data_IF_761935419543
#
_entry.id   IF_761935419543
#
_cell.length_a   1.000
_cell.length_b   1.000
_cell.length_c   1.000
_cell.angle_alpha   90.00
_cell.angle_beta   90.00
_cell.angle_gamma   90.00
#
_symmetry.space_group_name_H-M   'P 1'
#
loop_
_entity.id
_entity.type
_entity.pdbx_description
1 polymer ?
#
# COMPACT_ATOMS: atom_id res chain seq x y z
N UNK A 1 14.13 -21.55 2.88
CA UNK A 1 12.76 -20.08 2.55
C UNK A 1 12.91 -19.76 2.01
N UNK A 2 12.52 -19.14 0.35
CA UNK A 2 12.97 -18.95 -0.45
C UNK A 2 12.16 -17.35 -0.18
N UNK A 3 13.36 -16.47 -0.66
CA UNK A 3 12.69 -15.00 -0.33
C UNK A 3 11.28 -14.04 -1.52
N UNK A 4 9.97 -14.34 -0.63
CA UNK A 4 9.07 -13.71 -1.44
C UNK A 4 9.33 -12.22 -2.14
N UNK A 5 9.25 -11.67 -2.65
CA UNK A 5 9.01 -10.22 -3.26
C UNK A 5 7.66 -9.62 -2.45
N UNK A 6 7.58 -8.14 -2.49
CA UNK A 6 6.45 -7.22 -1.86
C UNK A 6 6.05 -6.16 -3.04
N UNK A 7 5.25 -6.03 -2.87
CA UNK A 7 4.23 -5.09 -4.00
C UNK A 7 3.38 -4.32 -2.70
N UNK A 8 3.40 -2.74 -3.15
CA UNK A 8 2.88 -1.73 -2.55
C UNK A 8 1.19 -1.19 -3.41
N UNK A 9 0.20 -1.37 -2.74
CA UNK A 9 -1.21 -0.85 -3.16
C UNK A 9 -1.28 0.73 -2.58
N UNK A 10 -2.12 1.35 -2.81
CA UNK A 10 -2.50 2.62 -2.25
C UNK A 10 -4.45 3.39 -2.42
N UNK A 11 -4.26 3.86 -1.29
CA UNK A 11 -5.56 4.52 -1.64
C UNK A 11 -5.70 5.98 -0.63
N UNK A 12 -6.32 6.66 -1.46
CA UNK A 12 -6.56 8.29 -1.18
C UNK A 12 -7.71 8.54 -0.54
N UNK A 13 -7.79 9.62 0.45
CA UNK A 13 -8.89 9.58 1.32
C UNK A 13 -8.73 11.66 1.86
N UNK A 14 -9.69 11.91 2.25
CA UNK A 14 -10.23 12.81 3.25
C UNK A 14 -9.22 12.63 4.23
N UNK A 15 -8.75 13.86 4.94
CA UNK A 15 -7.71 13.94 6.10
C UNK A 15 -8.63 13.96 7.28
N UNK A 16 -9.74 15.22 6.86
CA UNK A 16 -11.14 15.26 8.06
C UNK A 16 -11.61 14.06 8.46
N UNK A 17 -11.15 13.12 7.94
CA UNK A 17 -11.98 11.82 8.78
C UNK A 17 -10.94 10.58 9.12
N UNK A 18 -9.64 11.15 9.11
CA UNK A 18 -8.70 10.57 9.53
C UNK A 18 -9.44 9.18 11.20
N UNK A 19 -10.01 10.10 11.73
CA UNK A 19 -10.79 9.66 13.14
C UNK A 19 -11.79 8.64 13.08
N UNK A 20 -12.67 8.27 11.91
CA UNK A 20 -13.12 7.37 11.02
C UNK A 20 -12.73 6.33 11.06
N UNK A 21 -13.10 5.26 12.06
CA UNK A 21 -12.99 4.17 11.77
C UNK A 21 -13.05 3.19 10.53
N UNK A 22 -14.14 2.96 10.29
CA UNK A 22 -15.48 2.87 9.18
C UNK A 22 -14.24 3.41 7.84
N UNK A 23 -14.46 4.88 7.97
CA UNK A 23 -13.73 5.59 6.59
C UNK A 23 -12.46 4.87 6.33
N UNK A 24 -11.40 4.79 7.62
CA UNK A 24 -10.11 3.83 7.27
C UNK A 24 -9.88 2.67 7.18
N UNK A 25 -11.35 2.04 7.56
CA UNK A 25 -11.22 0.82 6.81
C UNK A 25 -11.80 0.47 5.40
N UNK A 26 -12.32 1.38 5.10
CA UNK A 26 -13.02 1.33 3.18
C UNK A 26 -11.16 1.53 2.65
N UNK A 27 -10.32 2.43 3.05
CA UNK A 27 -9.60 2.59 2.59
C UNK A 27 -8.56 1.70 2.55
N UNK A 28 -8.18 0.82 3.49
CA UNK A 28 -7.68 0.23 3.61
C UNK A 28 -8.01 -0.90 2.60
N UNK A 29 -9.54 -1.70 3.00
CA UNK A 29 -9.42 -2.56 1.72
C UNK A 29 -9.39 -1.96 0.01
N UNK A 30 -9.95 -0.85 0.11
CA UNK A 30 -9.00 -0.15 -1.49
C UNK A 30 -7.61 -0.46 -1.74
N UNK A 31 -6.84 -0.22 -0.40
CA UNK A 31 -5.48 -0.06 -1.28
C UNK A 31 -5.15 -1.93 -0.97
N UNK A 32 -5.65 -2.46 -0.43
CA UNK A 32 -5.60 -4.03 -0.36
C UNK A 32 -5.89 -4.57 -1.97
N UNK A 33 -6.84 -4.20 -2.48
CA UNK A 33 -7.83 -4.58 -3.68
C UNK A 33 -6.67 -4.08 -4.97
N UNK A 34 -5.80 -2.63 -4.55
CA UNK A 34 -5.30 -1.86 -5.78
C UNK A 34 -3.81 -3.07 -5.57
N UNK A 35 -3.72 -3.31 -4.70
CA UNK A 35 -1.96 -4.33 -4.47
C UNK A 35 -2.26 -5.26 -4.95
N UNK A 36 -3.27 -6.07 -4.99
CA UNK A 36 -3.79 -7.49 -5.32
C UNK A 36 -4.09 -7.30 -6.87
N UNK A 37 -4.54 -6.25 -7.59
CA UNK A 37 -4.99 -5.69 -8.93
C UNK A 37 -3.54 -5.90 -9.80
N UNK A 38 -2.50 -4.74 -8.69
CA UNK A 38 -1.12 -4.61 -9.51
C UNK A 38 -0.42 -5.93 -9.48
N UNK A 39 -0.44 -6.85 -8.05
CA UNK A 39 0.00 -8.25 -8.44
C UNK A 39 -0.55 -8.79 -9.70
N UNK A 40 -1.52 -9.27 -9.26
CA UNK A 40 -2.12 -10.05 -10.90
C UNK A 40 -1.99 -9.68 -12.36
N UNK A 41 -2.39 -7.78 -12.69
CA UNK A 41 -1.36 -7.52 -13.54
C UNK A 41 0.30 -7.71 -14.05
N UNK A 42 0.64 -7.97 -12.97
CA UNK A 42 2.04 -8.44 -13.02
C UNK A 42 2.21 -10.23 -13.21
N UNK A 43 1.23 -11.07 -12.93
CA UNK A 43 1.03 -11.91 -13.03
C UNK A 43 1.65 -12.87 -12.09
N UNK A 44 1.41 -12.21 -10.77
CA UNK A 44 1.73 -12.95 -9.48
C UNK A 44 0.20 -13.02 -8.67
N UNK A 45 0.45 -13.68 -7.59
CA UNK A 45 -0.70 -13.82 -6.29
C UNK A 45 0.01 -12.84 -5.46
N UNK A 46 -1.01 -12.71 -4.34
CA UNK A 46 -0.85 -11.79 -2.94
C UNK A 46 -0.74 -13.21 -1.98
N UNK A 47 0.20 -13.34 -1.29
CA UNK A 47 0.19 -14.19 0.06
C UNK A 47 -1.13 -13.54 0.68
N UNK A 48 -1.97 -14.75 1.30
CA UNK A 48 -3.32 -14.22 1.72
C UNK A 48 -3.04 -14.06 3.64
N UNK A 49 -3.58 -12.83 3.97
CA UNK A 49 -3.09 -12.27 5.28
C UNK A 49 -1.88 -12.05 5.33
N UNK A 50 -0.87 -11.65 4.19
CA UNK A 50 0.34 -10.44 4.16
C UNK A 50 0.15 -9.51 4.25
N UNK A 51 -1.26 -8.91 4.01
CA UNK A 51 -0.98 -7.07 3.98
C UNK A 51 -0.60 -6.87 5.53
N UNK A 52 0.11 -5.74 5.33
CA UNK A 52 0.34 -4.43 6.36
C UNK A 52 -0.27 -2.85 5.91
N UNK A 53 -0.75 -2.61 6.74
CA UNK A 53 -0.97 -1.35 6.26
C UNK A 53 -0.28 0.16 6.94
N UNK A 54 -0.32 1.07 6.03
CA UNK A 54 0.00 2.11 6.55
C UNK A 54 -0.54 3.29 6.61
N UNK A 55 -0.90 3.99 7.87
CA UNK A 55 -1.82 5.62 7.15
C UNK A 55 -0.83 6.42 7.48
N UNK A 56 -1.05 6.93 6.79
CA UNK A 56 -0.33 8.85 6.75
C UNK A 56 -1.07 9.43 6.58
N UNK A 57 -0.98 10.43 7.65
CA UNK A 57 -1.96 11.90 7.40
C UNK A 57 -0.86 13.24 6.96
N UNK A 58 -1.27 14.19 6.65
CA UNK A 58 -0.53 15.43 6.26
C UNK A 58 -0.36 16.07 7.69
N UNK A 59 -0.37 15.42 8.74
CA UNK A 59 0.45 16.17 9.94
C UNK A 59 1.58 15.37 10.39
N UNK A 60 1.67 13.99 10.36
CA UNK A 60 2.70 12.99 11.06
C UNK A 60 3.21 12.35 9.94
N UNK A 61 3.68 13.14 8.78
CA UNK A 61 4.80 12.58 7.69
C UNK A 61 5.55 13.44 7.52
N UNK A 62 6.74 13.11 7.84
CA UNK A 62 8.45 13.40 6.99
C UNK A 62 8.12 13.38 5.30
N UNK A 63 7.17 12.92 4.80
CA UNK A 63 7.66 12.63 3.43
C UNK A 63 6.65 13.98 2.90
N UNK A 64 7.96 14.12 1.51
CA UNK A 64 7.36 15.82 0.66
C UNK A 64 5.89 15.39 0.38
N UNK A 65 5.13 15.71 0.79
CA UNK A 65 3.99 16.06 0.08
C UNK A 65 3.33 16.62 -0.59
N UNK A 66 4.53 17.31 -1.82
CA UNK A 66 4.57 18.43 -2.67
C UNK A 66 3.63 18.39 -3.71
N UNK A 67 2.29 17.03 -3.60
CA UNK A 67 1.46 17.05 -4.60
C UNK A 67 -0.54 16.53 -3.99
N UNK A 68 -0.39 16.21 -2.44
CA UNK A 68 -1.19 16.23 -1.84
C UNK A 68 -1.73 16.37 -0.47
N UNK A 69 -1.28 17.93 0.21
CA UNK A 69 -1.40 18.35 1.20
C UNK A 69 -2.56 18.27 2.13
N UNK A 70 -3.75 17.71 1.73
CA UNK A 70 -4.78 17.27 2.21
C UNK A 70 -5.13 16.35 2.30
N UNK A 71 -4.26 15.03 2.07
CA UNK A 71 -4.96 13.86 1.74
C UNK A 71 -4.56 12.99 2.81
N UNK A 72 -5.42 12.30 3.30
CA UNK A 72 -5.26 10.83 4.23
C UNK A 72 -4.50 10.04 3.42
N UNK A 73 -3.34 9.25 3.46
CA UNK A 73 -2.65 7.94 2.30
C UNK A 73 -2.65 6.89 3.26
N UNK A 74 -3.63 5.49 2.57
CA UNK A 74 -3.19 4.26 3.24
C UNK A 74 -2.17 3.48 2.08
N UNK A 75 -1.27 3.00 2.37
CA UNK A 75 -0.43 2.33 1.89
C UNK A 75 -0.81 0.84 2.46
N UNK A 76 -1.08 0.25 1.57
CA UNK A 76 -0.67 -1.59 1.59
C UNK A 76 0.44 -2.07 1.46
N UNK A 77 0.98 -2.76 1.68
CA UNK A 77 2.35 -3.55 1.43
C UNK A 77 1.89 -5.58 1.90
N UNK A 78 2.15 -5.96 0.26
CA UNK A 78 1.66 -7.08 0.35
C UNK A 78 2.73 -8.51 0.11
N UNK A 79 2.63 -9.76 0.19
CA UNK A 79 3.60 -10.62 -0.34
C UNK A 79 2.97 -11.19 -1.33
N UNK A 80 4.47 -11.07 -2.32
CA UNK A 80 3.69 -12.16 -3.52
C UNK A 80 4.27 -13.55 -3.28
N UNK A 81 3.50 -14.11 -4.48
CA UNK A 81 3.89 -15.66 -4.40
C UNK A 81 3.24 -15.64 -6.12
N UNK A 82 4.32 -16.78 -6.09
CA UNK A 82 4.37 -17.40 -7.94
C UNK A 82 6.09 -17.61 -8.78
N UNK A 83 6.08 -17.97 -9.06
CA UNK A 83 7.48 -18.14 -9.90
C UNK A 83 8.04 -16.94 -10.16
N UNK A 84 9.54 -16.17 -9.75
CA UNK A 84 10.01 -15.22 -10.02
C UNK A 84 9.94 -14.08 -9.35
N UNK A 85 8.50 -14.41 -8.24
CA UNK A 85 8.02 -13.21 -7.28
C UNK A 85 8.72 -12.85 -6.30
N UNK A 86 10.11 -13.35 -5.70
CA UNK A 86 11.54 -13.29 -5.20
C UNK A 86 11.83 -11.88 -5.71
N UNK A 87 11.96 -11.56 -7.18
CA UNK A 87 12.47 -10.43 -7.51
C UNK A 87 11.72 -9.49 -7.61
N UNK A 88 10.72 -9.58 -7.48
CA UNK A 88 9.78 -8.29 -7.21
C UNK A 88 10.03 -7.66 -6.11
N UNK A 89 10.37 -6.51 -5.61
CA UNK A 89 10.54 -5.86 -4.17
C UNK A 89 10.11 -4.66 -4.82
N UNK A 90 8.98 -3.65 -3.80
CA UNK A 90 8.94 -3.04 -3.85
C UNK A 90 9.33 -1.60 -3.51
N UNK A 91 10.14 -0.94 -4.27
CA UNK A 91 10.97 0.10 -4.08
C UNK A 91 10.14 1.15 -3.50
N UNK A 92 10.11 1.47 -2.17
CA UNK A 92 9.37 2.35 -1.84
C UNK A 92 10.14 3.59 -2.74
N UNK A 93 9.82 5.31 -2.33
CA UNK A 93 10.57 6.19 -2.88
C UNK A 93 11.75 6.35 -2.52
N UNK A 94 12.44 6.11 -4.08
CA UNK A 94 13.98 5.91 -3.42
C UNK A 94 14.09 7.93 -3.34
N UNK A 95 14.48 8.30 -2.18
CA UNK A 95 14.76 10.10 -2.06
C UNK A 95 15.89 10.14 -3.16
N UNK A 96 15.43 10.47 -4.20
CA UNK A 96 16.22 11.25 -5.34
C UNK A 96 16.22 12.46 -5.37
#
# INVERSE_FOLDING_TARGET
MGSTGTLFGWAFGDSAREDDAAYVSGLKREALDNATQAAKSKGFDVEPGSEVFTVLSAGDALVDVDTAPDSLVVRCTVKLVGEGADKIHAEGPMNG
#
